data_IF_445712230977
#
_entry.id   IF_445712230977
#
_cell.length_a   1.000
_cell.length_b   1.000
_cell.length_c   1.000
_cell.angle_alpha   90.00
_cell.angle_beta   90.00
_cell.angle_gamma   90.00
#
_symmetry.space_group_name_H-M   'P 1'
#
loop_
_entity.id
_entity.type
_entity.pdbx_description
1 polymer ?
#
# COMPACT_ATOMS: atom_id res chain seq x y z
N UNK A 1 10.15 -26.27 -3.40
CA UNK A 1 9.30 -25.61 -2.16
C UNK A 1 9.34 -24.23 -2.42
N UNK A 2 8.48 -23.68 -2.51
CA UNK A 2 8.83 -22.11 -2.11
C UNK A 2 7.35 -22.14 -0.84
N UNK A 3 8.06 -20.86 -0.39
CA UNK A 3 7.53 -20.26 1.14
C UNK A 3 6.18 -19.70 0.99
N UNK A 4 5.15 -19.89 1.80
CA UNK A 4 3.96 -18.64 1.66
C UNK A 4 3.82 -18.23 2.73
N UNK A 5 3.50 -17.05 2.80
CA UNK A 5 3.00 -16.10 3.77
C UNK A 5 1.23 -15.62 3.98
N UNK A 6 0.78 -15.72 5.52
CA UNK A 6 -0.39 -14.95 5.39
C UNK A 6 -0.27 -13.91 5.83
N UNK A 7 1.07 -13.60 6.88
CA UNK A 7 1.42 -12.19 7.45
C UNK A 7 2.97 -11.41 6.81
N UNK A 8 2.92 -10.54 7.41
CA UNK A 8 3.90 -9.75 7.09
C UNK A 8 4.74 -9.26 8.36
N UNK A 9 6.01 -8.73 8.00
CA UNK A 9 6.62 -7.56 9.68
C UNK A 9 5.60 -7.47 9.61
N UNK A 10 5.89 -6.88 11.44
CA UNK A 10 4.97 -5.38 12.16
C UNK A 10 5.39 -4.14 11.78
N UNK A 11 4.44 -3.38 11.00
CA UNK A 11 4.37 -2.06 10.49
C UNK A 11 4.43 -1.16 11.98
N UNK A 12 5.30 -0.10 11.74
CA UNK A 12 5.93 0.79 12.49
C UNK A 12 6.33 2.44 11.30
N UNK A 13 6.63 3.51 12.53
CA UNK A 13 6.83 4.25 11.44
C UNK A 13 8.26 4.08 10.93
N UNK A 14 9.02 3.54 10.88
CA UNK A 14 10.42 2.79 9.94
C UNK A 14 10.29 1.32 9.51
N UNK A 15 9.49 1.15 9.20
CA UNK A 15 9.27 -0.71 8.82
C UNK A 15 9.66 -0.82 7.10
N UNK A 16 10.57 -1.86 7.61
CA UNK A 16 11.99 -1.75 6.74
C UNK A 16 11.23 -3.34 5.87
N UNK A 17 11.53 -2.67 4.54
CA UNK A 17 10.92 -3.30 3.33
C UNK A 17 11.48 -3.69 2.12
N UNK A 18 11.96 -4.36 1.04
CA UNK A 18 12.25 -4.62 0.11
C UNK A 18 11.16 -3.88 -1.11
N UNK A 19 11.48 -2.87 -1.85
CA UNK A 19 11.26 -2.53 -2.75
C UNK A 19 11.62 -3.33 -4.17
N UNK A 20 10.60 -4.05 -4.73
CA UNK A 20 10.59 -4.34 -6.10
C UNK A 20 9.79 -3.66 -7.28
N UNK A 21 10.69 -4.10 -8.63
CA UNK A 21 9.99 -3.40 -9.85
C UNK A 21 8.67 -4.11 -10.21
N UNK A 22 7.77 -4.12 -10.65
CA UNK A 22 6.80 -4.14 -11.26
C UNK A 22 6.08 -2.84 -12.15
N UNK A 23 5.23 -3.48 -13.53
CA UNK A 23 4.45 -2.52 -14.36
C UNK A 23 3.15 -3.05 -14.65
N UNK A 24 2.28 -1.50 -13.59
CA UNK A 24 0.62 -2.29 -13.42
C UNK A 24 0.30 -1.92 -14.39
N UNK A 25 0.70 -1.69 -16.13
CA UNK A 25 0.24 -1.21 -17.26
C UNK A 25 -0.13 -2.88 -17.86
N UNK A 26 -1.30 -2.31 -18.81
CA UNK A 26 -1.75 -3.41 -19.28
C UNK A 26 -0.59 -3.88 -20.24
N UNK A 27 -0.26 -5.52 -20.69
CA UNK A 27 0.53 -5.94 -21.36
C UNK A 27 1.83 -5.80 -20.12
N UNK A 28 2.17 -5.11 -19.29
CA UNK A 28 2.76 -5.52 -18.53
C UNK A 28 3.60 -6.35 -17.62
N UNK A 29 4.31 -6.94 -17.04
CA UNK A 29 5.04 -8.05 -15.86
C UNK A 29 3.93 -8.06 -14.94
N UNK A 30 3.43 -7.01 -14.21
CA UNK A 30 2.26 -7.45 -13.34
C UNK A 30 0.88 -8.45 -13.55
N UNK A 31 0.96 -8.94 -14.83
CA UNK A 31 -0.16 -9.82 -14.82
C UNK A 31 -1.17 -8.94 -15.02
N UNK A 32 -2.50 -9.23 -14.19
CA UNK A 32 -4.02 -8.73 -14.29
C UNK A 32 -3.78 -7.58 -13.84
N UNK A 33 -5.30 -6.46 -14.17
CA UNK A 33 -5.83 -5.32 -13.58
C UNK A 33 -5.47 -5.76 -12.04
N UNK A 34 -5.03 -4.29 -11.67
CA UNK A 34 -4.79 -4.71 -9.93
C UNK A 34 -6.00 -4.99 -8.96
N UNK A 35 -5.82 -5.56 -7.87
CA UNK A 35 -6.83 -5.97 -7.26
C UNK A 35 -7.55 -5.03 -6.11
N UNK A 36 -7.53 -3.94 -6.35
CA UNK A 36 -7.99 -2.99 -5.19
C UNK A 36 -9.09 -2.18 -6.17
N UNK A 37 -8.91 -1.74 -7.88
CA UNK A 37 -10.22 -1.16 -8.51
C UNK A 37 -10.14 -2.33 -9.94
N UNK A 38 -9.27 -3.37 -9.68
CA UNK A 38 -10.06 -3.94 -11.36
C UNK A 38 -9.64 -3.19 -12.64
N UNK A 39 -8.26 -2.35 -12.85
CA UNK A 39 -7.79 -1.36 -13.63
C UNK A 39 -6.14 -1.82 -13.70
N UNK A 40 -5.61 -1.26 -14.88
CA UNK A 40 -4.06 -1.07 -14.97
C UNK A 40 -4.10 -0.06 -14.59
N UNK A 41 -2.62 0.69 -14.00
CA UNK A 41 -2.15 1.85 -13.80
C UNK A 41 -0.74 1.82 -14.84
N UNK A 42 -0.71 3.31 -14.83
CA UNK A 42 0.29 3.33 -15.99
C UNK A 42 1.46 3.32 -15.01
N UNK A 43 3.07 3.45 -15.61
CA UNK A 43 4.15 3.45 -15.39
C UNK A 43 4.30 4.70 -14.63
N UNK A 44 3.64 5.46 -14.89
CA UNK A 44 4.15 6.86 -14.97
C UNK A 44 3.23 7.35 -13.33
N UNK A 45 2.36 6.65 -13.19
CA UNK A 45 1.96 7.12 -11.75
C UNK A 45 2.66 6.17 -10.38
N UNK A 46 3.25 7.26 -9.57
CA UNK A 46 3.27 6.39 -8.30
C UNK A 46 2.75 5.68 -7.72
N UNK A 47 2.48 4.23 -8.16
CA UNK A 47 1.52 3.11 -7.26
C UNK A 47 2.19 2.13 -7.48
N UNK A 48 2.00 1.01 -6.10
CA UNK A 48 2.26 -0.17 -5.86
C UNK A 48 1.56 -1.27 -5.27
N UNK A 49 1.96 -2.50 -5.04
CA UNK A 49 1.38 -3.55 -4.63
C UNK A 49 2.04 -3.73 -3.03
N UNK A 50 1.41 -4.13 -2.00
CA UNK A 50 2.06 -4.48 -1.07
C UNK A 50 2.06 -5.72 -0.88
N UNK A 51 3.02 -6.89 -0.06
CA UNK A 51 2.60 -8.24 0.22
C UNK A 51 1.28 -8.27 1.10
N UNK A 52 0.82 -9.35 1.11
CA UNK A 52 -0.54 -9.75 1.79
C UNK A 52 -0.97 -9.26 3.12
N UNK A 53 0.39 -9.35 3.57
CA UNK A 53 0.01 -8.96 5.71
C UNK A 53 -0.03 -7.59 5.53
N UNK A 54 0.72 -7.05 4.53
CA UNK A 54 0.39 -5.50 4.59
C UNK A 54 -0.19 -4.75 3.63
N UNK A 55 -1.08 -6.02 2.41
CA UNK A 55 -1.96 -5.17 2.15
C UNK A 55 -3.37 -5.41 2.68
N UNK A 56 -3.51 -6.42 4.05
CA UNK A 56 -4.39 -6.57 4.36
C UNK A 56 -5.84 -6.80 3.91
N UNK A 57 -6.16 -7.63 3.08
CA UNK A 57 -7.35 -7.71 2.44
C UNK A 57 -7.81 -6.43 1.86
N UNK A 58 -7.11 -5.58 1.43
CA UNK A 58 -7.76 -4.73 0.99
C UNK A 58 -8.06 -3.16 1.38
N UNK A 59 -7.65 -2.99 3.10
CA UNK A 59 -7.91 -2.00 3.85
C UNK A 59 -6.98 -1.05 3.90
N UNK A 60 -5.69 -1.31 2.85
CA UNK A 60 -4.92 0.38 2.79
C UNK A 60 -5.14 0.23 0.97
N UNK A 61 -6.22 0.08 0.10
CA UNK A 61 -6.44 0.36 -1.01
C UNK A 61 -6.66 1.65 -1.46
N UNK A 62 -5.91 2.60 -2.22
CA UNK A 62 -5.98 3.58 -2.01
C UNK A 62 -4.91 4.82 -1.60
N UNK A 63 -5.12 4.32 0.02
CA UNK A 63 -3.92 4.77 0.87
C UNK A 63 -2.59 4.98 -0.03
N UNK A 64 -1.88 6.42 0.56
CA UNK A 64 -0.89 6.88 0.18
C UNK A 64 0.27 6.30 1.10
N UNK A 65 1.52 5.82 1.03
CA UNK A 65 2.51 5.11 1.44
C UNK A 65 3.75 5.99 1.55
N UNK A 66 4.22 6.65 1.97
CA UNK A 66 6.15 7.06 2.08
C UNK A 66 6.83 5.91 1.93
N UNK A 67 7.31 6.07 0.94
CA UNK A 67 8.52 4.96 0.52
C UNK A 67 10.13 6.10 0.45
N UNK A 68 11.17 5.85 1.44
CA UNK A 68 12.22 6.58 1.60
C UNK A 68 13.47 5.74 1.51
N UNK A 69 14.67 6.22 0.42
CA UNK A 69 15.75 5.35 0.45
C UNK A 69 16.50 6.58 -0.60
N UNK A 70 18.02 6.24 -0.41
CA UNK A 70 18.21 6.97 -1.36
C UNK A 70 19.11 8.22 -0.52
N UNK A 71 18.15 8.75 0.19
CA UNK A 71 18.48 10.39 0.45
C UNK A 71 16.86 11.02 0.24
N UNK A 72 16.23 10.20 -0.71
CA UNK A 72 14.81 10.73 -1.11
C UNK A 72 13.81 9.77 -0.49
N UNK A 73 12.83 10.87 -0.59
CA UNK A 73 11.19 9.70 -0.18
C UNK A 73 10.28 10.70 -1.64
N UNK A 74 9.53 9.43 -1.49
CA UNK A 74 8.33 9.33 -2.49
C UNK A 74 6.89 8.81 -2.16
N UNK A 75 5.91 9.61 -2.23
CA UNK A 75 4.29 9.14 -1.84
C UNK A 75 3.86 8.27 -3.16
N UNK A 76 3.57 6.98 -2.58
CA UNK A 76 2.92 6.53 -3.98
C UNK A 76 1.31 6.02 -3.38
N UNK A 77 0.33 5.51 -4.27
CA UNK A 77 -0.47 5.14 -4.04
C UNK A 77 -0.62 3.30 -3.78
N UNK A 78 -1.34 2.78 -2.87
CA UNK A 78 -1.23 1.11 -2.91
C UNK A 78 -2.64 0.54 -3.90
N UNK A 79 -1.89 0.34 -5.00
CA UNK A 79 -3.00 -0.43 -5.71
C UNK A 79 -3.23 -1.62 -5.98
N UNK A 80 -3.02 -2.33 -5.25
CA UNK A 80 -2.29 -3.90 -5.44
C UNK A 80 -1.92 -5.00 -4.59
N UNK A 81 -2.32 -6.15 -4.59
CA UNK A 81 -1.56 -7.12 -3.57
C UNK A 81 -1.04 -7.93 -3.96
N UNK A 82 0.27 -8.12 -2.96
CA UNK A 82 1.75 -8.61 -3.80
C UNK A 82 1.25 -10.07 -3.20
N UNK A 83 0.50 -11.41 -3.83
CA UNK A 83 0.07 -12.23 -3.09
C UNK A 83 1.11 -13.27 -2.51
N UNK A 84 1.30 -13.02 -1.47
CA UNK A 84 2.35 -14.01 -0.83
C UNK A 84 2.16 -15.79 -0.05
N UNK A 85 0.56 -15.68 -0.34
CA UNK A 85 -0.29 -16.89 -0.01
C UNK A 85 -0.27 -18.33 -1.31
N UNK A 86 -0.25 -17.64 -2.63
CA UNK A 86 -0.37 -18.73 -3.55
C UNK A 86 0.79 -18.26 -4.55
N UNK A 87 0.83 -18.97 -5.69
CA UNK A 87 1.99 -18.81 -7.03
C UNK A 87 2.07 -20.14 -7.82
N UNK A 88 3.26 -20.09 -8.69
CA UNK A 88 3.58 -21.19 -9.36
C UNK A 88 2.15 -21.83 -9.78
N UNK A 89 1.43 -21.91 -10.43
CA UNK A 89 -0.14 -21.49 -10.92
C UNK A 89 -0.47 -21.07 -12.04
N UNK A 90 -1.37 -21.50 -13.33
CA UNK A 90 -1.56 -20.49 -14.30
C UNK A 90 -2.54 -19.17 -13.67
N UNK A 91 -2.18 -18.28 -12.63
CA UNK A 91 -3.63 -17.59 -12.46
C UNK A 91 -2.09 -16.60 -12.16
N UNK A 92 -0.94 -17.18 -11.89
CA UNK A 92 0.51 -15.91 -11.58
C UNK A 92 1.12 -16.42 -12.42
N UNK A 93 1.19 -16.66 -13.97
CA UNK A 93 2.42 -16.73 -14.50
C UNK A 93 3.49 -17.79 -14.42
N UNK A 94 2.91 -19.14 -13.36
CA UNK A 94 3.63 -19.80 -13.01
C UNK A 94 4.74 -18.74 -11.92
N UNK A 95 5.01 -18.00 -11.23
CA UNK A 95 5.31 -16.83 -10.92
C UNK A 95 5.59 -17.78 -9.30
N UNK A 96 6.92 -17.42 -8.67
CA UNK A 96 6.57 -18.05 -7.45
C UNK A 96 5.96 -16.93 -6.51
N UNK A 97 5.24 -17.56 -5.34
CA UNK A 97 4.87 -16.21 -4.49
C UNK A 97 5.67 -15.25 -3.89
N UNK A 98 4.78 -14.37 -3.75
CA UNK A 98 5.72 -13.13 -3.05
C UNK A 98 6.36 -13.21 -1.85
N UNK A 99 7.32 -12.73 -1.05
CA UNK A 99 7.60 -12.78 0.07
C UNK A 99 6.77 -11.59 0.91
N UNK A 100 6.71 -11.57 1.97
CA UNK A 100 6.06 -11.11 2.96
C UNK A 100 6.28 -9.84 3.30
N UNK A 101 7.65 -9.11 2.97
CA UNK A 101 7.96 -7.63 3.30
C UNK A 101 8.13 -6.79 1.58
N UNK A 102 7.65 -7.03 0.66
CA UNK A 102 7.41 -6.41 -0.33
C UNK A 102 7.17 -5.33 -0.37
N UNK A 103 7.71 -4.43 -1.09
CA UNK A 103 6.51 -3.14 -1.78
C UNK A 103 6.86 -3.14 -3.29
N UNK A 104 5.87 -3.65 -3.73
CA UNK A 104 6.24 -4.05 -5.40
C UNK A 104 6.03 -2.85 -6.27
N UNK A 105 7.05 -1.84 -7.06
CA UNK A 105 6.79 -0.48 -7.26
C UNK A 105 6.82 -0.16 -8.66
N UNK A 106 5.54 0.84 -9.22
CA UNK A 106 6.02 0.98 -10.46
C UNK A 106 7.13 2.12 -11.02
N UNK A 107 7.49 2.15 -12.01
CA UNK A 107 8.47 2.93 -12.92
C UNK A 107 8.88 4.60 -12.33
N UNK A 108 8.06 5.24 -11.87
CA UNK A 108 7.46 6.26 -11.42
C UNK A 108 8.46 6.12 -9.62
N UNK A 109 7.66 5.20 -9.28
CA UNK A 109 8.83 5.34 -7.75
C UNK A 109 10.02 5.00 -7.85
N UNK A 110 10.50 4.49 -8.59
CA UNK A 110 11.85 4.11 -9.03
C UNK A 110 12.74 5.87 -9.10
N UNK A 111 12.20 6.06 -10.03
CA UNK A 111 12.60 7.13 -10.84
C UNK A 111 12.31 8.09 -9.63
N UNK A 112 11.53 8.88 -9.03
CA UNK A 112 11.36 9.72 -7.77
C UNK A 112 12.71 9.27 -6.95
N UNK A 113 13.23 8.10 -6.60
CA UNK A 113 13.69 7.61 -4.91
C UNK A 113 15.05 8.04 -6.09
N UNK A 114 15.19 8.48 -7.71
CA UNK A 114 16.35 8.85 -8.09
C UNK A 114 17.73 7.66 -7.84
N UNK A 115 17.21 6.62 -8.06
CA UNK A 115 17.74 4.98 -8.39
C UNK A 115 18.16 4.91 -9.29
N UNK A 116 19.71 4.86 -10.30
CA UNK A 116 19.54 4.57 -11.27
C UNK A 116 19.42 3.55 -12.00
N UNK A 117 18.57 3.38 -13.26
CA UNK A 117 18.07 2.30 -14.00
C UNK A 117 18.74 0.76 -13.86
N UNK A 118 19.94 1.22 -14.03
CA UNK A 118 21.03 0.14 -14.08
C UNK A 118 20.97 -0.84 -12.69
N UNK A 119 20.19 -0.21 -11.81
CA UNK A 119 20.39 -0.63 -10.17
C UNK A 119 18.82 -0.76 -9.89
N UNK A 120 17.98 -0.65 -10.50
CA UNK A 120 16.68 -1.27 -10.94
C UNK A 120 16.32 -2.94 -10.57
N UNK A 121 15.90 -3.43 -9.61
CA UNK A 121 15.67 -4.81 -8.89
C UNK A 121 15.04 -5.21 -7.71
N UNK A 122 15.85 -5.28 -6.64
CA UNK A 122 15.63 -5.09 -5.44
C UNK A 122 16.21 -3.73 -4.74
N UNK A 123 15.90 -3.24 -3.47
CA UNK A 123 16.18 -2.28 -2.98
C UNK A 123 15.87 -2.19 -1.51
N UNK A 124 16.65 -2.06 -0.55
CA UNK A 124 16.00 -2.00 0.80
C UNK A 124 15.56 0.09 0.73
N UNK A 125 14.16 -0.35 2.26
CA UNK A 125 13.72 1.14 2.05
C UNK A 125 13.30 0.70 3.35
N UNK A 126 12.80 2.25 3.85
CA UNK A 126 12.10 2.52 5.03
C UNK A 126 10.83 2.63 4.48
N UNK A 127 9.78 2.10 4.71
CA UNK A 127 7.99 2.92 4.35
C UNK A 127 7.43 3.01 5.50
N UNK A 128 7.20 4.64 5.49
CA UNK A 128 6.06 5.12 6.41
C UNK A 128 4.96 4.49 5.49
N UNK A 129 4.01 3.47 6.18
CA UNK A 129 2.64 3.26 6.38
C UNK A 129 2.33 4.72 7.00
N UNK A 130 1.01 5.61 6.74
CA UNK A 130 -0.07 6.31 7.21
C UNK A 130 -0.26 5.53 8.62
N UNK A 131 0.83 5.39 9.91
CA UNK A 131 -0.49 5.33 10.80
C UNK A 131 -1.55 5.69 11.91
N UNK A 132 -1.39 6.98 11.29
CA UNK A 132 -2.71 8.12 11.82
C UNK A 132 -3.82 7.64 11.46
N UNK A 133 -4.15 6.72 10.66
CA UNK A 133 -5.16 5.93 10.40
C UNK A 133 -5.59 4.65 10.77
N UNK A 134 -4.25 4.18 11.18
CA UNK A 134 -4.87 2.61 11.97
C UNK A 134 -4.44 2.83 13.26
N UNK A 135 -3.46 3.92 13.99
CA UNK A 135 -3.46 3.52 15.50
C UNK A 135 -4.46 4.86 16.03
N UNK A 136 -4.69 5.68 15.41
CA UNK A 136 -5.66 6.12 16.32
C UNK A 136 -7.20 5.92 15.98
N UNK A 137 -7.60 5.31 15.18
CA UNK A 137 -8.85 4.59 15.02
C UNK A 137 -8.65 3.38 15.52
N UNK A 138 -8.12 2.22 15.49
CA UNK A 138 -8.06 0.96 16.39
C UNK A 138 -9.05 1.09 17.65
N UNK A 139 -8.49 1.92 18.80
CA UNK A 139 -8.66 2.21 19.82
C UNK A 139 -10.30 2.56 19.95
N UNK A 140 -10.93 4.06 19.06
CA UNK A 140 -12.07 3.98 18.88
C UNK A 140 -13.09 3.47 18.65
N UNK A 141 -12.59 2.84 17.27
CA UNK A 141 -13.27 1.34 16.72
C UNK A 141 -13.53 0.38 17.38
N UNK A 142 -12.79 -0.21 18.14
CA UNK A 142 -12.81 -1.58 19.65
C UNK A 142 -14.00 -0.35 20.66
N UNK A 143 -13.60 0.83 20.92
CA UNK A 143 -14.54 1.48 21.75
C UNK A 143 -15.73 1.34 21.61
N UNK A 144 -16.27 1.75 20.06
CA UNK A 144 -17.41 1.40 19.55
C UNK A 144 -18.02 0.85 19.27
N UNK A 145 -17.54 -0.55 18.67
CA UNK A 145 -18.00 -2.13 18.46
C UNK A 145 -18.57 -2.65 20.11
N UNK A 146 -18.45 -1.92 21.23
CA UNK A 146 -18.45 -2.62 22.82
C UNK A 146 -20.11 -1.84 23.08
N UNK A 147 -19.94 -1.12 22.33
CA UNK A 147 -21.24 0.01 22.71
C UNK A 147 -22.34 -0.19 21.87
N UNK A 148 -23.24 -1.28 21.59
CA UNK A 148 -24.00 -1.56 21.01
C UNK A 148 -25.28 -0.93 20.64
N UNK A 149 -24.91 0.35 19.49
CA UNK A 149 -26.04 1.45 19.32
C UNK A 149 -26.50 1.05 17.54
N UNK A 150 -27.79 1.43 17.46
CA UNK A 150 -28.21 0.82 16.43
C UNK A 150 -28.11 2.23 15.51
N UNK A 151 -27.09 3.13 15.49
CA UNK A 151 -27.29 4.60 15.19
C UNK A 151 -26.05 4.47 14.07
N UNK A 152 -25.24 3.78 14.19
CA UNK A 152 -23.74 3.35 13.57
C UNK A 152 -23.22 3.68 12.46
N UNK A 153 -24.38 4.28 11.72
CA UNK A 153 -23.50 3.99 10.13
C UNK A 153 -23.59 5.56 10.08
N UNK A 154 -24.74 6.76 10.88
CA UNK A 154 -24.39 7.82 10.57
C UNK A 154 -23.35 9.01 10.88
N UNK A 155 -22.66 8.06 12.06
CA UNK A 155 -21.49 8.68 12.53
C UNK A 155 -19.95 8.77 11.77
N UNK A 156 -20.19 7.91 10.73
CA UNK A 156 -19.06 7.61 9.64
C UNK A 156 -19.19 8.76 8.81
N UNK A 157 -20.10 9.30 8.36
CA UNK A 157 -20.42 10.23 6.76
C UNK A 157 -19.94 11.85 7.85
N UNK A 158 -20.55 11.65 9.73
CA UNK A 158 -20.16 13.17 10.34
C UNK A 158 -18.69 13.44 10.94
N UNK A 159 -18.03 12.35 11.15
CA UNK A 159 -16.41 12.20 11.20
C UNK A 159 -15.45 12.66 9.78
N UNK A 160 -16.03 11.87 8.54
CA UNK A 160 -15.62 12.33 7.31
C UNK A 160 -15.66 14.19 6.72
N UNK A 161 -16.66 14.39 7.59
CA UNK A 161 -17.19 15.85 7.33
C UNK A 161 -16.22 16.75 7.92
N UNK A 162 -16.05 16.75 9.83
CA UNK A 162 -15.71 17.39 10.37
C UNK A 162 -13.76 17.39 9.80
N UNK A 163 -13.35 16.27 9.54
CA UNK A 163 -11.63 16.28 8.93
C UNK A 163 -11.54 17.01 7.40
N UNK A 164 -12.71 16.86 6.73
CA UNK A 164 -12.26 17.64 5.52
C UNK A 164 -12.76 19.13 5.77
N UNK A 165 -13.52 19.37 6.48
CA UNK A 165 -13.63 21.10 7.17
C UNK A 165 -12.13 21.49 7.40
N UNK A 166 -11.73 20.52 8.52
CA UNK A 166 -10.28 21.18 9.00
C UNK A 166 -8.99 21.37 8.10
N UNK A 167 -9.20 20.43 7.14
CA UNK A 167 -8.29 20.74 5.76
C UNK A 167 -8.42 22.34 5.20
N UNK A 168 -9.54 22.51 4.86
CA UNK A 168 -9.68 23.92 4.43
C UNK A 168 -9.66 24.81 5.55
N UNK A 169 -9.47 25.20 6.60
CA UNK A 169 -9.09 25.96 7.10
C UNK A 169 -7.58 26.31 7.18
N UNK A 170 -6.48 24.95 7.20
CA UNK A 170 -4.97 25.64 7.06
C UNK A 170 -4.41 25.84 5.96
N UNK A 171 -5.67 25.50 5.09
CA UNK A 171 -5.07 26.13 3.06
C UNK A 171 -5.29 27.44 3.14
N UNK A 172 -5.99 28.40 4.21
CA UNK A 172 -6.15 29.77 4.36
C UNK A 172 -5.69 30.59 4.96
N UNK A 173 -4.60 29.63 5.77
CA UNK A 173 -3.77 30.86 6.46
C UNK A 173 -2.32 30.76 6.05
N UNK A 174 -1.97 30.82 4.71
CA UNK A 174 -0.92 32.01 3.91
C UNK A 174 -1.15 32.17 2.89
#
# INVERSE_FOLDING_TARGET
MYTTYKCSPTVSSQTKATLTINSFQKGGDGGGPSECDGKYHSDDLPVVALSTGWYKGGSRCHNNITISANGRSVVAMVVDECDSTMGCDQDHDYQPPCPNNIVDASKAVWKALGVPQDNWGDLDIICLVSVLYDQQYTPIVEAVYVAGCPYCVLLKDLVKGLMLGLRTELLFMR
#
